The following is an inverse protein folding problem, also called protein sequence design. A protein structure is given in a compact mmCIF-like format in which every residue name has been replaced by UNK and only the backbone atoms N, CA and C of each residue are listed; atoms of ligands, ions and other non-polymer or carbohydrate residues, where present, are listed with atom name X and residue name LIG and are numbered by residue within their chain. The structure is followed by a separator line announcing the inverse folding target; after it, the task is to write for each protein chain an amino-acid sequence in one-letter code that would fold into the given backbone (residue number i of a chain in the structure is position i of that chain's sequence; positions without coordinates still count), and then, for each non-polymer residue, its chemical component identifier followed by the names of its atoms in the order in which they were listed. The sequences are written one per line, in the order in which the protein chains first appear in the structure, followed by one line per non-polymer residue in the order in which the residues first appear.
data_IF_178098709305
#
_entry.id   IF_178098709305
#
_cell.length_a   1.000
_cell.length_b   1.000
_cell.length_c   1.000
_cell.angle_alpha   90.00
_cell.angle_beta   90.00
_cell.angle_gamma   90.00
#
_symmetry.space_group_name_H-M   'P 1'
#
loop_
_entity.id
_entity.type
_entity.pdbx_description
1 polymer ?
#
# COMPACT_ATOMS: atom_id res chain seq x y z
N UNK A 1 -39.94 31.07 -3.49
CA UNK A 1 -39.51 31.12 -5.08
C UNK A 1 -38.10 29.66 -4.39
N UNK A 2 -38.51 28.54 -4.30
CA UNK A 2 -37.27 27.88 -3.99
C UNK A 2 -36.46 27.37 -5.52
N UNK A 3 -35.26 27.14 -5.03
CA UNK A 3 -33.95 26.55 -5.69
C UNK A 3 -32.88 27.02 -5.16
N UNK A 4 -32.05 25.87 -4.88
CA UNK A 4 -31.95 24.33 -4.85
C UNK A 4 -29.91 24.24 -4.23
N UNK A 5 -30.09 23.79 -2.65
CA UNK A 5 -30.29 22.30 -2.55
C UNK A 5 -28.88 21.31 -3.54
N UNK A 6 -27.49 22.21 -2.82
CA UNK A 6 -26.21 21.79 -2.93
C UNK A 6 -26.34 20.01 -2.38
N UNK A 7 -26.42 18.99 -3.50
CA UNK A 7 -26.35 17.65 -3.41
C UNK A 7 -25.49 17.27 -2.63
N UNK A 8 -25.46 17.60 -1.38
CA UNK A 8 -23.95 16.61 -1.05
C UNK A 8 -24.38 14.82 -1.09
N UNK A 9 -23.36 14.28 -1.95
CA UNK A 9 -23.42 13.01 -2.32
C UNK A 9 -23.11 12.51 -0.91
N UNK A 10 -24.19 11.41 0.24
CA UNK A 10 -23.27 10.99 1.10
C UNK A 10 -21.65 10.21 1.29
N UNK A 11 -21.58 10.52 1.85
CA UNK A 11 -20.42 9.69 2.46
C UNK A 11 -20.68 8.62 2.64
N UNK A 12 -20.65 7.77 1.81
CA UNK A 12 -20.93 5.94 2.04
C UNK A 12 -20.47 5.24 3.35
N UNK A 13 -21.45 4.64 4.52
CA UNK A 13 -21.31 4.79 5.32
C UNK A 13 -19.87 3.45 5.84
N UNK A 14 -19.72 2.58 5.04
CA UNK A 14 -18.10 2.44 4.72
C UNK A 14 -17.32 3.38 4.94
N UNK A 15 -16.84 4.14 4.51
CA UNK A 15 -15.93 5.35 4.58
C UNK A 15 -15.60 5.94 5.89
N UNK A 16 -17.11 6.20 6.53
CA UNK A 16 -16.97 6.89 8.02
C UNK A 16 -16.65 5.35 9.21
N UNK A 17 -16.85 4.03 8.57
CA UNK A 17 -16.59 2.88 9.68
C UNK A 17 -15.24 2.66 9.34
N UNK A 18 -14.54 2.77 8.31
CA UNK A 18 -13.40 2.53 8.35
C UNK A 18 -12.21 3.54 8.88
N UNK A 19 -12.59 5.07 8.70
CA UNK A 19 -11.93 5.91 9.25
C UNK A 19 -11.99 5.99 10.73
N UNK A 20 -13.10 5.53 11.67
CA UNK A 20 -13.11 5.34 13.14
C UNK A 20 -12.36 4.37 13.41
N UNK A 21 -12.40 2.99 12.64
CA UNK A 21 -11.71 1.85 12.81
C UNK A 21 -10.07 1.83 12.83
N UNK A 22 -9.93 3.44 12.08
CA UNK A 22 -8.22 3.51 12.15
C UNK A 22 -7.85 4.46 12.62
N UNK A 23 -8.28 4.89 13.82
CA UNK A 23 -8.57 6.49 15.20
C UNK A 23 -7.65 5.86 15.85
N UNK A 24 -7.46 4.48 16.48
CA UNK A 24 -6.57 3.74 17.32
C UNK A 24 -4.61 3.92 17.06
N UNK A 25 -4.11 3.31 17.73
CA UNK A 25 -2.67 3.79 17.76
C UNK A 25 -2.55 2.32 16.82
N UNK A 26 -1.16 1.77 15.64
CA UNK A 26 -1.22 0.86 15.22
C UNK A 26 -1.10 -0.73 15.84
N UNK A 27 -0.76 -0.56 17.00
CA UNK A 27 -0.41 -1.88 17.95
C UNK A 27 -1.73 -2.25 18.37
N UNK A 28 -2.89 -1.44 18.79
CA UNK A 28 -4.30 -1.59 19.00
C UNK A 28 -5.28 -2.54 17.92
N UNK A 29 -4.87 -3.30 17.15
CA UNK A 29 -5.42 -3.61 15.74
C UNK A 29 -5.49 -5.02 15.44
N UNK A 30 -4.08 -5.70 16.13
CA UNK A 30 -4.07 -6.96 16.09
C UNK A 30 -4.39 -7.45 15.28
N UNK A 31 -4.58 -9.16 14.81
CA UNK A 31 -5.85 -9.43 13.71
C UNK A 31 -7.14 -9.20 13.80
N UNK A 32 -7.29 -7.79 13.35
CA UNK A 32 -8.90 -7.70 13.55
C UNK A 32 -9.01 -8.00 11.78
N UNK A 33 -10.63 -8.91 11.67
CA UNK A 33 -11.10 -9.70 10.57
C UNK A 33 -11.48 -8.46 9.58
N UNK A 34 -12.19 -7.47 10.18
CA UNK A 34 -12.71 -6.25 9.80
C UNK A 34 -11.65 -5.48 8.87
N UNK A 35 -10.84 -4.84 9.56
CA UNK A 35 -9.46 -4.37 8.82
C UNK A 35 -8.60 -5.11 7.76
N UNK A 36 -8.68 -6.85 7.62
CA UNK A 36 -8.06 -8.03 6.77
C UNK A 36 -9.20 -7.32 5.40
N UNK A 37 -10.52 -7.58 5.79
CA UNK A 37 -11.46 -7.38 4.92
C UNK A 37 -11.46 -5.89 4.20
N UNK A 38 -11.17 -5.36 4.74
CA UNK A 38 -10.77 -4.04 3.82
C UNK A 38 -9.44 -3.44 3.52
N UNK A 39 -8.79 -4.24 3.96
CA UNK A 39 -7.31 -4.36 3.62
C UNK A 39 -7.54 -5.05 2.06
N UNK A 40 -8.23 -6.92 2.44
CA UNK A 40 -8.31 -7.36 0.62
C UNK A 40 -9.36 -6.65 -0.27
N UNK A 41 -10.21 -5.84 -0.23
CA UNK A 41 -11.15 -4.93 -1.08
C UNK A 41 -10.10 -3.90 -1.20
N UNK A 42 -9.53 -3.17 -0.86
CA UNK A 42 -8.55 -1.85 -1.20
C UNK A 42 -7.58 -3.13 -2.01
N UNK A 43 -6.73 -4.14 -1.84
CA UNK A 43 -5.78 -4.87 -2.48
C UNK A 43 -6.29 -4.99 -3.99
N UNK A 44 -7.57 -5.40 -4.20
CA UNK A 44 -8.06 -6.12 -5.17
C UNK A 44 -8.72 -4.45 -5.96
N UNK A 45 -8.92 -3.61 -5.40
CA UNK A 45 -8.99 -2.42 -6.22
C UNK A 45 -8.20 -1.94 -6.67
N UNK A 46 -6.79 -2.14 -6.27
CA UNK A 46 -5.64 -1.25 -6.60
C UNK A 46 -4.82 -2.42 -7.86
N UNK A 47 -4.86 -4.18 -7.43
CA UNK A 47 -4.59 -4.69 -8.53
C UNK A 47 -5.63 -4.41 -10.04
N UNK A 48 -7.12 -4.37 -9.82
CA UNK A 48 -7.79 -3.85 -11.14
C UNK A 48 -7.15 -2.77 -11.31
N UNK A 49 -7.07 -1.86 -11.32
CA UNK A 49 -6.48 -0.49 -11.64
C UNK A 49 -4.78 -0.35 -12.69
N UNK A 50 -4.48 -1.32 -11.69
CA UNK A 50 -3.00 -1.42 -12.08
C UNK A 50 -2.76 -2.84 -13.51
N UNK A 51 -3.69 -3.58 -12.99
CA UNK A 51 -3.87 -4.18 -14.70
C UNK A 51 -4.44 -3.44 -15.52
N UNK A 52 -5.04 -2.60 -15.71
CA UNK A 52 -6.26 -1.64 -16.60
C UNK A 52 -4.69 -0.94 -16.81
N UNK A 53 -3.94 -0.17 -16.38
CA UNK A 53 -2.99 0.74 -16.44
C UNK A 53 -2.14 -0.13 -17.30
N UNK A 54 -1.32 -1.24 -16.82
CA UNK A 54 -0.17 -1.69 -17.83
C UNK A 54 -0.51 -2.41 -19.01
N UNK A 55 -2.04 -2.23 -19.17
CA UNK A 55 -2.93 -3.08 -20.20
C UNK A 55 -3.10 -1.84 -21.15
N UNK A 56 -3.10 -0.51 -21.04
CA UNK A 56 -3.30 0.26 -21.32
C UNK A 56 -2.59 1.28 -22.31
N UNK A 57 -1.52 1.14 -21.32
CA UNK A 57 -0.18 2.37 -21.80
C UNK A 57 1.31 1.64 -21.68
N UNK A 58 2.25 2.24 -22.52
CA UNK A 58 3.70 1.63 -22.25
C UNK A 58 4.02 1.61 -20.85
N UNK A 59 4.24 0.40 -20.39
CA UNK A 59 4.85 0.34 -18.95
C UNK A 59 6.04 0.90 -18.74
N UNK A 60 7.15 1.53 -19.88
CA UNK A 60 8.06 1.82 -19.91
C UNK A 60 7.87 3.52 -18.93
N UNK A 61 7.19 3.75 -19.53
CA UNK A 61 6.72 5.31 -19.26
C UNK A 61 5.83 5.47 -17.74
N UNK A 62 5.41 4.52 -17.30
CA UNK A 62 4.50 4.70 -16.31
C UNK A 62 5.36 4.96 -15.16
N UNK A 63 4.58 5.69 -14.12
CA UNK A 63 5.29 6.04 -12.90
C UNK A 63 3.69 6.19 -11.93
N UNK A 64 4.30 5.50 -11.18
CA UNK A 64 3.23 4.74 -10.32
C UNK A 64 2.87 6.09 -8.68
N UNK A 65 4.28 6.94 -8.52
CA UNK A 65 4.50 7.68 -7.21
C UNK A 65 5.36 8.65 -8.01
N UNK A 66 5.89 9.40 -7.40
CA UNK A 66 7.29 10.79 -7.52
C UNK A 66 8.01 10.47 -7.11
N UNK A 67 8.60 8.99 -6.36
CA UNK A 67 9.97 8.46 -5.71
C UNK A 67 9.97 7.36 -6.41
N UNK A 68 9.62 6.55 -7.43
CA UNK A 68 9.50 5.24 -7.96
C UNK A 68 11.13 4.92 -8.03
N UNK A 69 11.93 5.97 -8.91
CA UNK A 69 14.05 6.11 -8.92
C UNK A 69 14.16 5.65 -7.41
N UNK A 70 13.80 6.25 -7.08
CA UNK A 70 14.53 6.13 -5.51
C UNK A 70 14.39 4.95 -4.69
N UNK A 71 12.56 4.17 -4.55
CA UNK A 71 12.34 2.83 -4.47
C UNK A 71 13.44 2.09 -4.80
N UNK A 72 13.08 2.39 -6.24
CA UNK A 72 13.50 1.29 -7.16
C UNK A 72 15.30 0.97 -6.70
N UNK A 73 15.84 2.56 -6.81
CA UNK A 73 17.45 2.50 -6.08
C UNK A 73 17.45 1.82 -4.76
N UNK A 74 16.69 1.81 -3.94
CA UNK A 74 16.77 1.31 -2.47
C UNK A 74 16.76 -0.08 -2.79
N UNK A 75 15.59 -0.74 -3.35
CA UNK A 75 15.18 -1.93 -3.58
C UNK A 75 16.58 -2.69 -4.43
N UNK A 76 17.12 -2.21 -5.25
CA UNK A 76 18.19 -2.79 -5.78
C UNK A 76 19.16 -3.19 -4.61
N UNK A 77 19.70 -1.63 -4.35
CA UNK A 77 20.93 -2.07 -3.26
C UNK A 77 20.73 -3.09 -1.95
N UNK A 78 19.34 -3.59 -1.45
CA UNK A 78 18.93 -4.17 -0.14
C UNK A 78 18.19 -5.48 -1.05
N UNK A 79 18.20 -5.93 -2.14
CA UNK A 79 17.88 -6.94 -2.66
C UNK A 79 18.22 -6.96 -4.51
N UNK A 80 19.93 -6.99 -4.38
CA UNK A 80 20.30 -7.33 -6.06
C UNK A 80 20.01 -8.45 -6.20
N UNK A 81 20.03 -9.50 -5.67
CA UNK A 81 19.64 -10.92 -6.12
C UNK A 81 18.55 -11.54 -6.00
N UNK A 82 17.64 -10.50 -5.85
CA UNK A 82 16.07 -11.09 -5.98
C UNK A 82 15.51 -10.27 -7.37
N UNK A 83 15.14 -12.05 -8.10
CA UNK A 83 14.96 -12.29 -9.79
C UNK A 83 13.07 -11.21 -9.40
N UNK A 84 13.28 -10.46 -10.38
CA UNK A 84 11.17 -9.68 -10.13
C UNK A 84 10.71 -10.29 -10.89
N UNK A 85 10.90 -11.21 -12.16
CA UNK A 85 10.41 -11.71 -13.10
C UNK A 85 9.86 -13.31 -12.50
N UNK A 86 10.46 -13.66 -11.26
CA UNK A 86 10.37 -14.80 -10.87
C UNK A 86 10.36 -15.01 -9.58
N UNK A 87 9.16 -14.51 -8.46
CA UNK A 87 9.34 -14.74 -7.53
C UNK A 87 8.70 -15.58 -6.83
N UNK A 88 9.18 -16.91 -5.65
CA UNK A 88 8.76 -17.76 -4.87
C UNK A 88 7.53 -17.14 -4.03
N UNK A 89 6.56 -17.92 -3.47
CA UNK A 89 5.92 -17.35 -2.17
C UNK A 89 6.87 -17.44 -1.14
N UNK A 90 6.95 -18.57 -1.09
CA UNK A 90 7.64 -19.73 -0.27
C UNK A 90 8.74 -18.72 0.30
N UNK A 91 9.83 -18.73 -0.65
CA UNK A 91 11.03 -17.45 -0.49
C UNK A 91 10.75 -16.92 0.66
N UNK A 92 9.32 -15.96 -0.10
CA UNK A 92 9.37 -14.86 0.37
C UNK A 92 8.10 -14.90 1.97
N UNK A 93 7.70 -15.69 2.36
CA UNK A 93 7.45 -16.29 3.51
C UNK A 93 8.53 -16.80 4.17
N UNK A 94 9.54 -16.98 4.12
CA UNK A 94 10.35 -17.65 4.96
C UNK A 94 11.13 -16.60 5.97
N UNK A 95 11.87 -17.41 7.00
CA UNK A 95 11.94 -16.43 8.40
C UNK A 95 13.24 -15.31 7.51
N UNK A 96 14.26 -15.99 6.96
CA UNK A 96 15.14 -14.77 6.07
C UNK A 96 14.87 -13.70 5.38
N UNK A 97 13.74 -13.94 4.56
CA UNK A 97 13.66 -13.14 3.70
C UNK A 97 12.57 -12.00 4.74
N UNK A 98 12.38 -12.58 6.08
CA UNK A 98 11.74 -11.39 7.27
C UNK A 98 12.57 -10.70 8.05
N UNK A 99 14.19 -11.01 8.12
CA UNK A 99 15.02 -10.43 8.23
C UNK A 99 15.47 -9.18 7.61
N UNK A 100 16.12 -8.47 8.86
CA UNK A 100 16.63 -7.19 7.56
C UNK A 100 17.30 -7.00 6.52
N UNK A 101 17.37 -6.57 4.99
CA UNK A 101 16.62 -5.49 5.40
C UNK A 101 15.08 -5.56 4.84
N UNK A 102 14.32 -6.67 5.06
CA UNK A 102 13.30 -7.86 5.07
C UNK A 102 12.03 -6.42 5.06
N UNK A 103 11.16 -6.38 6.47
CA UNK A 103 9.95 -5.20 5.74
C UNK A 103 10.22 -4.02 6.03
N UNK A 104 11.76 -3.73 6.14
CA UNK A 104 12.41 -2.26 6.39
C UNK A 104 13.27 -1.64 6.20
N UNK A 105 12.99 -2.11 4.73
CA UNK A 105 14.13 -1.78 3.57
C UNK A 105 13.86 -0.50 2.79
N UNK A 106 12.76 0.14 3.17
CA UNK A 106 12.65 2.08 2.67
C UNK A 106 13.05 2.73 4.19
N UNK A 107 13.41 3.53 3.60
CA UNK A 107 13.22 4.44 5.30
C UNK A 107 12.06 5.09 5.55
N UNK A 108 11.29 5.07 6.34
CA UNK A 108 10.37 5.74 6.39
C UNK A 108 10.09 7.18 5.91
N UNK A 109 11.60 7.99 5.91
CA UNK A 109 11.56 9.71 5.53
C UNK A 109 10.80 9.44 3.85
N UNK A 110 11.18 8.31 3.05
CA UNK A 110 10.76 8.35 1.71
C UNK A 110 8.93 8.43 1.16
N UNK A 111 8.53 7.11 2.91
CA UNK A 111 7.15 7.32 2.86
C UNK A 111 6.64 8.12 3.17
N UNK A 112 6.59 9.60 3.38
CA UNK A 112 5.97 10.65 3.84
C UNK A 112 5.71 10.72 5.18
N UNK A 113 6.19 9.22 6.18
CA UNK A 113 5.58 9.00 7.50
C UNK A 113 6.67 9.39 7.95
N UNK A 114 6.36 10.85 8.79
CA UNK A 114 7.51 11.41 9.84
C UNK A 114 7.11 10.97 11.10
N UNK A 115 7.14 9.66 11.16
CA UNK A 115 7.12 9.08 12.96
C UNK A 115 7.93 7.78 12.43
N UNK A 116 8.91 8.02 13.19
CA UNK A 116 9.51 6.52 13.08
C UNK A 116 8.84 5.46 13.69
N UNK A 117 8.70 3.94 13.36
CA UNK A 117 8.25 3.08 14.17
C UNK A 117 9.40 2.41 14.37
N UNK A 118 9.76 3.26 16.08
CA UNK A 118 10.52 2.09 16.76
C UNK A 118 10.27 1.46 17.66
N UNK A 119 10.82 -0.03 17.43
CA UNK A 119 10.59 -0.97 18.26
C UNK A 119 10.81 -0.79 19.82
#
# INVERSE_FOLDING_TARGET
MEATGETEKPVSGELVSVAHALSLPAESYGNDPDIEMAWAMRAMQHAEVYYKLISSVDPQFLKLTKVDDQIYSEFRKNFEKLRIDILDPEELKSVSAKEPPGYNFLPLKLLGTGKAITK
#
